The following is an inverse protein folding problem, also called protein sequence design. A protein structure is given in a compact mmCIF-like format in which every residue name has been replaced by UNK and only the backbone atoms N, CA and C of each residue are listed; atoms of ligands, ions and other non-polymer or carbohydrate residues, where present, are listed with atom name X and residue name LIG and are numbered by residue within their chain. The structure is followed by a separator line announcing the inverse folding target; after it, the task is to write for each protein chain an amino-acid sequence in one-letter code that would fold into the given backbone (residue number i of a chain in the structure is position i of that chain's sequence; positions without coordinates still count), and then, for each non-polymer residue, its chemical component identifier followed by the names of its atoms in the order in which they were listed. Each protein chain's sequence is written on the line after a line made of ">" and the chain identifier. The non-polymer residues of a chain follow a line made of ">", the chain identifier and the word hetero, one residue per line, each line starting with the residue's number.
data_IF_875966830977
#
_entry.id   IF_875966830977
#
_cell.length_a   1.000
_cell.length_b   1.000
_cell.length_c   1.000
_cell.angle_alpha   90.00
_cell.angle_beta   90.00
_cell.angle_gamma   90.00
#
_symmetry.space_group_name_H-M   'P 1'
#
loop_
_entity.id
_entity.type
_entity.pdbx_description
1 polymer ?
#
# COMPACT_ATOMS: atom_id res chain seq x y z
N UNK A 1 -41.10 27.94 3.76
CA UNK A 1 -40.89 26.70 3.90
C UNK A 1 -39.12 26.50 3.28
N UNK A 2 -38.31 26.97 3.37
CA UNK A 2 -37.40 26.48 3.07
C UNK A 2 -36.71 25.20 2.59
N UNK A 3 -36.13 24.93 2.02
CA UNK A 3 -35.47 23.33 2.00
C UNK A 3 -34.04 23.42 2.64
N UNK A 4 -34.15 22.49 4.08
CA UNK A 4 -32.61 22.46 4.53
C UNK A 4 -31.99 21.68 4.13
N UNK A 5 -32.10 21.25 3.23
CA UNK A 5 -31.46 19.38 3.27
C UNK A 5 -30.22 19.24 2.58
N UNK A 6 -29.20 20.40 2.42
CA UNK A 6 -28.13 20.21 1.50
C UNK A 6 -27.29 21.26 1.82
N UNK A 7 -26.66 22.14 3.08
CA UNK A 7 -25.90 22.81 2.98
C UNK A 7 -24.75 21.87 4.40
N UNK A 8 -24.99 20.67 3.48
CA UNK A 8 -23.70 20.20 4.44
C UNK A 8 -22.46 20.39 3.93
N UNK A 9 -21.59 21.10 5.45
CA UNK A 9 -20.52 21.41 4.94
C UNK A 9 -19.33 20.39 4.96
N UNK A 10 -17.94 20.96 5.10
CA UNK A 10 -16.93 19.82 5.21
C UNK A 10 -17.04 19.45 6.28
N UNK A 11 -17.94 20.23 7.40
CA UNK A 11 -17.27 19.83 8.87
C UNK A 11 -18.49 18.49 8.99
N UNK A 12 -19.87 18.88 8.62
CA UNK A 12 -20.73 18.21 8.80
C UNK A 12 -20.53 16.40 7.92
N UNK A 13 -19.60 16.57 6.25
CA UNK A 13 -19.01 15.61 5.75
C UNK A 13 -17.71 14.75 6.49
N UNK A 14 -17.08 15.69 7.46
CA UNK A 14 -16.18 14.86 8.39
C UNK A 14 -16.46 14.26 9.34
N UNK A 15 -17.41 14.79 10.31
CA UNK A 15 -18.31 13.94 11.27
C UNK A 15 -19.00 12.53 10.52
N UNK A 16 -19.39 12.72 9.58
CA UNK A 16 -20.19 11.40 8.51
C UNK A 16 -18.56 10.22 8.21
N UNK A 17 -17.92 11.08 7.78
CA UNK A 17 -16.77 10.41 7.62
C UNK A 17 -16.28 9.52 8.75
N UNK A 18 -15.92 10.23 9.67
CA UNK A 18 -15.78 9.69 11.17
C UNK A 18 -16.57 8.31 11.52
N UNK A 19 -17.85 9.21 11.35
CA UNK A 19 -18.77 7.82 11.94
C UNK A 19 -18.39 6.35 10.80
N UNK A 20 -18.77 6.75 9.65
CA UNK A 20 -18.10 5.54 8.78
C UNK A 20 -16.82 4.68 8.82
N UNK A 21 -15.59 5.53 9.12
CA UNK A 21 -14.71 4.88 9.82
C UNK A 21 -14.72 3.81 11.15
N UNK A 22 -15.67 4.56 12.33
CA UNK A 22 -15.43 3.75 13.18
C UNK A 22 -16.99 3.04 13.13
N UNK A 23 -17.67 2.89 11.98
CA UNK A 23 -18.90 1.19 11.84
C UNK A 23 -17.66 0.32 10.93
N UNK A 24 -17.02 0.77 9.62
CA UNK A 24 -16.00 0.22 8.51
C UNK A 24 -14.45 -0.22 9.27
N UNK A 25 -14.27 0.61 9.86
CA UNK A 25 -12.39 0.70 9.95
C UNK A 25 -12.33 1.21 8.66
N UNK A 26 -10.76 1.75 8.86
CA UNK A 26 -9.93 2.54 8.30
C UNK A 26 -9.63 1.67 6.88
N UNK A 27 -9.34 0.07 7.50
CA UNK A 27 -8.66 -0.50 6.36
C UNK A 27 -9.59 -1.11 5.64
N UNK A 28 -10.73 -1.60 5.67
CA UNK A 28 -11.52 -1.54 4.53
C UNK A 28 -12.08 -0.62 3.97
N UNK A 29 -12.44 0.86 4.32
CA UNK A 29 -12.39 1.82 3.07
C UNK A 29 -11.06 2.23 2.21
N UNK A 30 -10.07 1.62 2.62
CA UNK A 30 -8.48 2.09 2.19
C UNK A 30 -8.78 1.22 1.05
N UNK A 31 -8.95 -0.62 1.26
CA UNK A 31 -8.70 -1.55 0.57
C UNK A 31 -9.69 -1.08 -0.76
N UNK A 32 -10.98 -0.94 -0.47
CA UNK A 32 -11.88 -0.29 -1.34
C UNK A 32 -11.29 1.20 -2.35
N UNK A 33 -10.85 2.14 -1.74
CA UNK A 33 -10.39 3.07 -2.27
C UNK A 33 -8.99 2.71 -3.04
N UNK A 34 -8.17 1.60 -2.85
CA UNK A 34 -6.94 1.00 -3.65
C UNK A 34 -7.47 0.53 -4.61
N UNK A 35 -8.56 -0.30 -4.66
CA UNK A 35 -9.37 -0.96 -6.14
C UNK A 35 -9.91 -0.11 -7.00
N UNK A 36 -10.61 0.68 -6.50
CA UNK A 36 -11.29 1.73 -7.15
C UNK A 36 -10.17 2.61 -8.09
N UNK A 37 -9.40 3.11 -7.33
CA UNK A 37 -8.56 4.02 -7.95
C UNK A 37 -7.82 3.02 -9.02
N UNK A 38 -7.67 2.19 -8.94
CA UNK A 38 -6.82 1.54 -10.01
C UNK A 38 -7.81 0.93 -11.27
N UNK A 39 -9.22 1.08 -11.22
CA UNK A 39 -10.09 0.76 -11.59
C UNK A 39 -9.95 1.45 -12.92
N UNK A 40 -10.18 3.44 -12.03
CA UNK A 40 -10.13 4.65 -12.47
C UNK A 40 -9.11 4.65 -13.57
N UNK A 41 -7.62 4.36 -13.04
CA UNK A 41 -7.00 4.91 -13.71
C UNK A 41 -6.40 3.94 -15.11
N UNK A 42 -6.55 3.02 -15.00
CA UNK A 42 -6.40 1.65 -16.16
C UNK A 42 -8.11 2.41 -16.71
N UNK A 43 -9.12 2.62 -16.44
CA UNK A 43 -9.98 3.12 -17.49
C UNK A 43 -10.12 4.59 -18.33
N UNK A 44 -8.74 5.52 -17.20
CA UNK A 44 -8.09 6.36 -17.99
C UNK A 44 -6.88 6.15 -19.10
N UNK A 45 -5.85 5.30 -18.53
CA UNK A 45 -5.09 5.02 -19.42
C UNK A 45 -5.87 4.53 -21.10
N UNK A 46 -6.74 3.61 -20.72
CA UNK A 46 -7.33 2.76 -21.78
C UNK A 46 -8.04 4.03 -23.06
N UNK A 47 -8.88 5.15 -21.98
CA UNK A 47 -9.69 5.86 -23.03
C UNK A 47 -9.14 7.27 -23.34
N UNK A 48 -7.76 7.18 -23.47
CA UNK A 48 -6.76 8.16 -23.75
C UNK A 48 -6.88 9.57 -23.59
N UNK A 49 -7.33 9.67 -22.00
CA UNK A 49 -6.89 10.89 -21.58
C UNK A 49 -5.90 11.13 -20.66
N UNK A 50 -5.18 12.11 -21.31
CA UNK A 50 -3.43 12.18 -20.64
C UNK A 50 -3.75 12.59 -19.58
N UNK A 51 -3.19 12.20 -18.39
CA UNK A 51 -2.68 12.37 -16.88
C UNK A 51 -1.29 13.40 -16.79
N UNK A 52 -1.92 14.89 -16.18
CA UNK A 52 -0.75 15.35 -16.08
C UNK A 52 -0.38 15.24 -14.44
N UNK A 53 -0.25 14.13 -13.98
CA UNK A 53 0.10 13.66 -12.33
C UNK A 53 0.17 12.54 -11.99
N UNK A 54 1.66 12.36 -12.99
CA UNK A 54 2.36 11.15 -12.40
C UNK A 54 3.51 11.37 -10.89
N UNK A 55 3.03 11.16 -9.48
CA UNK A 55 4.19 10.92 -8.30
C UNK A 55 3.28 11.12 -7.14
N UNK A 56 3.29 9.59 -6.65
CA UNK A 56 2.54 9.12 -5.38
C UNK A 56 2.74 7.54 -5.24
N UNK A 57 3.86 6.76 -6.67
CA UNK A 57 4.26 5.87 -6.29
C UNK A 57 5.45 5.76 -5.04
N UNK A 58 5.52 6.40 -4.28
CA UNK A 58 6.97 6.32 -3.30
C UNK A 58 6.41 5.66 -1.71
N UNK A 59 5.18 5.54 -1.99
CA UNK A 59 4.86 5.49 -0.37
C UNK A 59 4.64 4.00 0.37
N UNK A 60 5.19 2.68 -0.76
CA UNK A 60 4.81 1.39 -0.28
C UNK A 60 6.20 0.68 -1.37
N UNK A 61 7.55 0.60 -0.34
CA UNK A 61 8.21 -0.52 -0.81
C UNK A 61 7.88 -1.24 0.02
N UNK A 62 7.17 -2.38 0.78
CA UNK A 62 6.99 -3.73 1.43
C UNK A 62 8.17 -4.52 0.87
N UNK A 63 8.74 -5.00 2.23
CA UNK A 63 9.89 -6.10 2.28
C UNK A 63 11.10 -5.60 1.69
N UNK A 64 12.15 -5.36 2.73
CA UNK A 64 13.27 -6.03 2.81
C UNK A 64 13.10 -6.94 3.12
N UNK A 65 13.20 -8.40 2.08
CA UNK A 65 13.39 -9.83 2.14
C UNK A 65 13.73 -10.02 3.44
N UNK A 66 13.22 -11.12 4.22
CA UNK A 66 14.00 -12.09 5.53
C UNK A 66 15.37 -11.91 5.47
N UNK A 67 15.60 -11.50 6.60
CA UNK A 67 17.19 -12.14 7.04
C UNK A 67 18.14 -13.49 6.60
N UNK A 68 19.32 -13.03 5.87
CA UNK A 68 19.98 -13.57 5.58
C UNK A 68 19.75 -14.51 3.99
N UNK A 69 20.45 -14.32 3.66
CA UNK A 69 20.86 -15.67 2.25
C UNK A 69 21.38 -16.57 3.29
N UNK A 70 21.70 -17.88 3.62
CA UNK A 70 21.97 -18.84 3.99
C UNK A 70 23.44 -18.64 3.71
N UNK A 71 24.51 -18.15 4.63
CA UNK A 71 25.96 -18.52 4.71
C UNK A 71 26.11 -19.86 4.51
N UNK A 72 26.38 -20.42 3.67
CA UNK A 72 26.76 -21.94 3.50
C UNK A 72 27.39 -21.98 4.68
N UNK A 73 27.24 -23.41 5.20
CA UNK A 73 27.76 -24.28 5.61
C UNK A 73 29.21 -24.36 6.30
N UNK A 74 29.17 -23.27 7.88
CA UNK A 74 30.00 -23.84 8.48
C UNK A 74 30.93 -24.99 7.91
N UNK A 75 31.81 -24.93 6.82
CA UNK A 75 32.75 -26.25 6.76
C UNK A 75 34.36 -25.42 7.45
N UNK A 76 34.33 -26.26 8.48
CA UNK A 76 35.01 -26.13 9.27
C UNK A 76 37.16 -25.97 8.58
N UNK A 77 37.23 -24.79 8.56
CA UNK A 77 39.30 -25.03 8.63
C UNK A 77 39.59 -26.87 8.77
N UNK A 78 39.90 -27.54 8.18
CA UNK A 78 40.74 -28.46 7.69
C UNK A 78 41.89 -28.08 6.45
N UNK A 79 42.36 -27.10 6.25
CA UNK A 79 43.71 -26.88 5.43
C UNK A 79 44.79 -26.37 6.43
N UNK A 80 45.15 -27.62 7.44
CA UNK A 80 45.96 -27.69 8.68
C UNK A 80 46.40 -29.06 9.16
N UNK A 81 46.32 -30.72 8.90
CA UNK A 81 47.06 -31.18 9.77
C UNK A 81 47.57 -32.64 8.44
N UNK A 82 48.61 -32.61 8.04
CA UNK A 82 49.86 -33.57 8.10
C UNK A 82 49.51 -34.81 6.84
N UNK A 83 50.46 -35.14 5.60
CA UNK A 83 50.22 -36.44 5.05
C UNK A 83 50.85 -37.11 6.38
N UNK A 84 50.95 -39.04 5.65
CA UNK A 84 51.29 -40.12 6.29
C UNK A 84 50.46 -41.11 7.54
N UNK A 85 50.33 -42.20 7.00
CA UNK A 85 50.62 -43.70 6.58
C UNK A 85 49.73 -44.34 5.83
#
# INVERSE_FOLDING_TARGET
>A
MAPLALDIGPSELLIILAVVLVLFGGSRLAGLGKSAGRAIKEFKDETGIPDSSTTADLAERPAVPAEHPAVPAERSADTGQRPTR
#
